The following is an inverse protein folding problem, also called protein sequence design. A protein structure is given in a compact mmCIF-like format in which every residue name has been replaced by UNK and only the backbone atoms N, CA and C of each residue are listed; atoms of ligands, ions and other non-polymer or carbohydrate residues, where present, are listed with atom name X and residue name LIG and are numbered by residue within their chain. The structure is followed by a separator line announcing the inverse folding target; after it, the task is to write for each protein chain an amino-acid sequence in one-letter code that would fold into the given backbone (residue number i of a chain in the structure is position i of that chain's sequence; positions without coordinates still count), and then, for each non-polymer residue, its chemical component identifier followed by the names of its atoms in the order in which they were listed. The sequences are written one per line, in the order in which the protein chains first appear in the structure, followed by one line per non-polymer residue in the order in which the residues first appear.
data_IF_181293172640
#
_entry.id   IF_181293172640
#
_cell.length_a   1.000
_cell.length_b   1.000
_cell.length_c   1.000
_cell.angle_alpha   90.00
_cell.angle_beta   90.00
_cell.angle_gamma   90.00
#
_symmetry.space_group_name_H-M   'P 1'
#
loop_
_entity.id
_entity.type
_entity.pdbx_description
1 polymer ?
#
# COMPACT_ATOMS: atom_id res chain seq x y z
N UNK A 1 -23.44 -4.29 17.13
CA UNK A 1 -23.74 -5.64 16.53
C UNK A 1 -24.80 -5.93 16.26
N UNK A 2 -25.35 -6.24 14.87
CA UNK A 2 -26.36 -6.99 13.99
C UNK A 2 -26.13 -8.36 14.44
N UNK A 3 -27.16 -9.18 14.27
CA UNK A 3 -27.20 -10.87 14.97
C UNK A 3 -26.10 -11.81 13.58
N UNK A 4 -26.30 -10.85 12.60
CA UNK A 4 -25.31 -11.56 11.23
C UNK A 4 -23.89 -11.48 11.77
N UNK A 5 -23.61 -10.05 12.26
CA UNK A 5 -22.12 -9.44 12.44
C UNK A 5 -21.84 -10.65 13.34
N UNK A 6 -22.30 -10.95 14.27
CA UNK A 6 -21.98 -11.83 16.20
C UNK A 6 -21.73 -13.27 15.28
N UNK A 7 -22.62 -13.80 14.24
CA UNK A 7 -22.54 -14.99 13.52
C UNK A 7 -20.91 -15.23 12.34
N UNK A 8 -21.15 -14.00 11.90
CA UNK A 8 -20.03 -14.34 11.15
C UNK A 8 -18.51 -13.91 11.95
N UNK A 9 -18.34 -13.15 13.17
CA UNK A 9 -17.42 -12.90 14.00
C UNK A 9 -17.18 -14.74 15.01
N UNK A 10 -18.30 -15.39 15.44
CA UNK A 10 -17.80 -16.17 16.23
C UNK A 10 -17.92 -15.96 17.68
N UNK A 11 -16.69 -16.34 18.53
CA UNK A 11 -16.11 -15.93 19.46
C UNK A 11 -15.02 -14.96 19.15
N UNK A 12 -14.52 -14.37 18.22
CA UNK A 12 -13.48 -13.11 18.12
C UNK A 12 -14.79 -12.30 17.69
N UNK A 13 -14.01 -11.06 18.22
CA UNK A 13 -15.11 -9.22 18.05
C UNK A 13 -14.79 -9.12 16.84
N UNK A 14 -16.24 -9.21 16.19
CA UNK A 14 -16.10 -8.64 14.55
C UNK A 14 -15.40 -7.67 14.41
N UNK A 15 -15.21 -6.12 15.05
CA UNK A 15 -14.55 -5.60 15.01
C UNK A 15 -12.94 -5.52 15.05
N UNK A 16 -12.71 -6.91 16.13
CA UNK A 16 -11.04 -6.99 15.97
C UNK A 16 -10.98 -7.71 14.93
N UNK A 17 -11.86 -8.55 14.11
CA UNK A 17 -11.83 -9.37 12.46
C UNK A 17 -11.85 -8.07 11.64
N UNK A 18 -12.31 -7.20 11.52
CA UNK A 18 -12.96 -6.01 10.04
C UNK A 18 -12.17 -4.77 10.42
N UNK A 19 -11.92 -4.62 11.71
CA UNK A 19 -11.22 -3.44 12.17
C UNK A 19 -9.78 -4.27 12.05
N UNK A 20 -9.11 -3.36 10.96
CA UNK A 20 -7.37 -3.38 10.96
C UNK A 20 -6.98 -2.61 11.75
N UNK A 21 -6.80 -2.38 12.87
CA UNK A 21 -6.16 -2.60 13.93
C UNK A 21 -5.60 -3.37 14.91
N UNK A 22 -4.28 -3.53 14.75
CA UNK A 22 -2.68 -4.17 15.29
C UNK A 22 -3.55 -5.76 15.73
N UNK A 23 -3.41 -5.93 14.02
CA UNK A 23 -3.28 -7.53 13.54
C UNK A 23 -1.56 -7.62 13.05
N UNK A 24 -1.18 -8.58 13.65
CA UNK A 24 0.41 -8.95 12.76
C UNK A 24 0.69 -8.54 11.62
N UNK A 25 -0.33 -8.88 10.66
CA UNK A 25 -0.35 -8.37 8.96
C UNK A 25 -0.09 -6.69 8.95
N UNK A 26 -0.36 -6.28 9.71
CA UNK A 26 -0.73 -4.43 9.54
C UNK A 26 0.24 -4.14 10.38
N UNK A 27 0.87 -4.71 11.43
CA UNK A 27 2.22 -4.50 11.90
C UNK A 27 3.62 -4.67 11.40
N UNK A 28 3.42 -5.66 10.29
CA UNK A 28 4.26 -5.48 9.49
C UNK A 28 3.94 -5.16 8.52
N UNK A 29 3.19 -4.24 7.80
CA UNK A 29 2.67 -3.66 6.64
C UNK A 29 3.33 -1.75 7.16
N UNK A 30 3.07 -1.52 8.39
CA UNK A 30 3.61 -0.44 8.62
C UNK A 30 4.90 -0.92 8.87
N UNK A 31 5.47 -1.27 9.43
CA UNK A 31 7.10 -1.46 9.92
C UNK A 31 7.78 -1.69 8.77
N UNK A 32 7.12 -2.04 7.79
CA UNK A 32 8.07 -2.46 6.56
C UNK A 32 8.21 -0.92 5.67
N UNK A 33 6.82 -0.08 6.03
CA UNK A 33 6.98 1.12 5.46
C UNK A 33 7.91 2.49 6.09
N UNK A 34 8.06 1.77 7.31
CA UNK A 34 9.21 2.81 8.23
C UNK A 34 10.59 2.00 7.83
N UNK A 35 11.00 1.08 7.18
CA UNK A 35 11.80 1.11 7.08
C UNK A 35 12.34 1.20 5.76
N UNK A 36 11.18 1.44 4.80
CA UNK A 36 11.43 2.22 3.49
C UNK A 36 11.21 3.62 3.58
N UNK A 37 11.18 3.99 4.39
CA UNK A 37 11.67 5.81 4.74
C UNK A 37 12.84 5.90 5.28
N UNK A 38 13.39 5.01 5.89
CA UNK A 38 15.02 5.15 6.50
C UNK A 38 16.18 4.83 5.78
N UNK A 39 15.63 3.45 4.41
CA UNK A 39 16.49 2.93 4.31
C UNK A 39 17.47 3.38 3.11
N UNK A 40 18.86 3.31 3.35
CA UNK A 40 19.76 4.64 2.40
C UNK A 40 19.26 4.70 0.63
N UNK A 41 19.38 3.77 -0.10
CA UNK A 41 19.50 3.23 -1.30
C UNK A 41 18.09 3.55 -1.41
N UNK A 42 16.60 2.89 -1.36
CA UNK A 42 15.34 3.78 -1.20
C UNK A 42 15.36 5.32 -1.80
N UNK A 43 16.15 5.80 -0.53
CA UNK A 43 16.18 7.50 -0.22
C UNK A 43 16.78 7.80 -1.41
N UNK A 44 18.54 7.38 -1.89
CA UNK A 44 19.30 7.28 -2.74
C UNK A 44 17.93 7.19 -4.73
N UNK A 45 17.30 6.02 -4.59
CA UNK A 45 16.97 5.97 -5.71
C UNK A 45 15.55 6.81 -5.86
N UNK A 46 14.78 7.19 -4.81
CA UNK A 46 13.76 8.13 -4.60
C UNK A 46 14.48 9.98 -4.84
N UNK A 47 15.38 10.12 -4.53
CA UNK A 47 16.17 11.59 -4.69
C UNK A 47 16.40 11.32 -6.32
N UNK A 48 16.94 10.23 -7.04
CA UNK A 48 16.88 10.34 -8.55
C UNK A 48 16.11 10.70 -9.26
N UNK A 49 14.72 9.61 -8.61
CA UNK A 49 14.06 9.85 -9.27
C UNK A 49 12.87 11.22 -9.65
N UNK A 50 13.23 11.96 -8.18
CA UNK A 50 12.70 13.56 -8.31
C UNK A 50 13.39 14.23 -9.26
N UNK A 51 15.33 13.86 -9.45
CA UNK A 51 16.18 14.63 -10.12
C UNK A 51 15.18 14.46 -11.66
N UNK A 52 15.13 13.10 -11.82
CA UNK A 52 14.96 12.85 -13.38
C UNK A 52 13.64 14.10 -14.03
N UNK A 53 12.44 14.07 -12.49
CA UNK A 53 10.78 13.97 -13.15
C UNK A 53 11.03 15.51 -13.11
N UNK A 54 12.05 16.42 -12.23
CA UNK A 54 12.57 17.97 -12.75
C UNK A 54 13.21 18.31 -13.33
N UNK A 55 14.27 17.48 -14.56
CA UNK A 55 14.64 17.70 -15.54
C UNK A 55 13.65 18.20 -16.91
N UNK A 56 12.31 17.02 -16.36
CA UNK A 56 11.06 17.20 -17.07
C UNK A 56 9.78 18.19 -16.62
N UNK A 57 10.91 18.78 -15.73
CA UNK A 57 9.83 20.15 -15.24
C UNK A 57 8.25 19.89 -14.02
N UNK A 58 8.24 19.04 -13.67
CA UNK A 58 7.82 18.27 -12.77
C UNK A 58 8.58 18.48 -11.48
N UNK A 59 8.17 19.64 -11.19
CA UNK A 59 9.77 20.02 -9.88
C UNK A 59 9.14 20.06 -8.16
N UNK A 60 7.61 19.48 -7.88
CA UNK A 60 6.91 19.75 -6.89
C UNK A 60 7.24 18.33 -6.69
N UNK A 61 7.70 18.42 -5.09
CA UNK A 61 8.29 17.40 -3.85
C UNK A 61 7.89 17.54 -2.88
N UNK A 62 7.50 16.42 -1.67
CA UNK A 62 6.96 16.42 -0.58
C UNK A 62 8.38 16.33 0.44
N UNK A 63 8.02 16.48 1.84
CA UNK A 63 9.11 16.88 2.62
C UNK A 63 9.56 15.73 2.97
N UNK A 64 10.01 14.39 2.06
CA UNK A 64 10.20 13.32 2.27
C UNK A 64 11.24 13.04 0.65
N UNK A 65 11.07 14.60 0.23
CA UNK A 65 12.13 14.42 -1.30
C UNK A 65 11.02 13.10 -2.64
N UNK A 66 10.03 13.40 -1.96
CA UNK A 66 9.01 12.00 -3.19
C UNK A 66 8.60 13.21 -4.09
N UNK A 67 8.27 13.25 -5.62
CA UNK A 67 7.39 14.04 -6.35
C UNK A 67 6.05 14.19 -5.80
N UNK A 68 5.70 15.04 -6.03
CA UNK A 68 4.33 15.17 -5.51
C UNK A 68 3.27 16.15 -7.21
N UNK A 69 2.51 14.99 -7.49
CA UNK A 69 1.71 15.81 -8.56
C UNK A 69 0.64 17.24 -8.12
N UNK A 70 1.25 17.96 -8.39
CA UNK A 70 0.68 19.47 -8.05
C UNK A 70 -0.26 19.60 -9.49
N UNK A 71 -1.45 18.31 -9.30
CA UNK A 71 -2.20 18.84 -10.45
C UNK A 71 -3.27 20.25 -10.73
N UNK A 72 -3.57 21.04 -9.95
CA UNK A 72 -3.84 22.18 -9.68
C UNK A 72 -2.72 23.06 -10.97
N UNK A 73 -1.65 23.13 -10.37
CA UNK A 73 -0.53 23.90 -11.29
C UNK A 73 -0.26 23.51 -12.60
N UNK A 74 -0.52 22.19 -12.65
CA UNK A 74 -0.41 21.22 -14.08
C UNK A 74 -2.08 21.68 -15.08
N UNK A 75 -2.71 22.16 -14.44
CA UNK A 75 -4.57 22.42 -14.99
C UNK A 75 -4.72 20.72 -15.45
N UNK A 76 -4.32 19.94 -14.45
CA UNK A 76 -5.53 18.93 -14.28
C UNK A 76 -6.56 18.97 -13.67
N UNK A 77 -7.75 18.39 -14.42
CA UNK A 77 -8.83 18.25 -13.87
C UNK A 77 -8.93 16.52 -13.44
N UNK A 78 -9.44 16.20 -11.76
CA UNK A 78 -9.49 14.74 -11.60
C UNK A 78 -11.26 15.08 -11.80
N UNK A 79 -12.19 15.32 -12.37
CA UNK A 79 -13.47 15.15 -12.46
C UNK A 79 -13.62 14.72 -14.00
N UNK A 80 -12.50 15.30 -15.05
CA UNK A 80 -12.64 14.90 -16.37
C UNK A 80 -12.71 13.33 -16.85
N UNK A 81 -13.82 13.10 -17.40
CA UNK A 81 -14.17 11.85 -17.87
C UNK A 81 -13.34 10.96 -18.42
N UNK A 82 -12.11 11.35 -18.91
CA UNK A 82 -11.01 11.40 -19.58
C UNK A 82 -10.04 11.71 -19.49
N UNK A 83 -8.47 10.96 -19.48
CA UNK A 83 -7.17 12.01 -19.25
C UNK A 83 -7.03 12.71 -20.69
N UNK A 84 -6.29 13.98 -20.35
CA UNK A 84 -5.76 14.77 -21.13
C UNK A 84 -4.64 14.36 -21.54
N UNK A 85 -3.78 14.99 -22.78
CA UNK A 85 -2.69 14.66 -22.99
C UNK A 85 -1.55 15.26 -21.85
N UNK A 86 -1.54 15.88 -21.59
CA UNK A 86 -0.86 16.53 -19.75
C UNK A 86 -0.54 15.49 -18.87
N UNK A 87 -1.87 14.80 -18.65
CA UNK A 87 -2.08 13.32 -17.30
C UNK A 87 -1.27 12.77 -18.59
N UNK A 88 -1.16 12.29 -19.41
CA UNK A 88 -0.51 10.84 -20.02
C UNK A 88 0.91 11.06 -20.16
N UNK A 89 1.03 12.09 -20.50
CA UNK A 89 2.29 12.82 -20.32
C UNK A 89 3.33 12.65 -19.16
N UNK A 90 2.71 13.31 -18.08
CA UNK A 90 2.97 13.33 -16.83
C UNK A 90 3.16 11.64 -16.52
N UNK A 91 2.55 10.72 -16.44
CA UNK A 91 2.20 9.99 -16.30
C UNK A 91 3.36 8.64 -16.94
N UNK A 92 3.72 9.07 -18.22
CA UNK A 92 4.41 8.21 -19.24
C UNK A 92 6.06 8.85 -18.55
N UNK A 93 6.24 10.25 -18.09
CA UNK A 93 7.07 10.25 -17.55
C UNK A 93 7.46 9.48 -16.59
N UNK A 94 6.94 9.54 -15.76
CA UNK A 94 6.53 9.13 -14.32
C UNK A 94 7.38 7.64 -14.53
N UNK A 95 6.69 7.14 -14.90
CA UNK A 95 7.24 5.44 -15.37
C UNK A 95 8.48 4.87 -15.60
N UNK A 96 8.92 6.16 -16.79
CA UNK A 96 10.17 6.27 -17.46
C UNK A 96 11.49 6.42 -16.69
N UNK A 97 11.33 7.74 -15.63
CA UNK A 97 12.08 8.36 -14.66
C UNK A 97 12.03 7.01 -13.62
N UNK A 98 10.93 6.48 -13.34
CA UNK A 98 11.02 5.45 -12.20
C UNK A 98 11.71 3.78 -12.46
N UNK A 99 11.48 3.58 -13.99
CA UNK A 99 12.34 2.45 -14.84
C UNK A 99 14.01 2.78 -14.71
N UNK A 100 14.42 4.10 -15.38
CA UNK A 100 15.72 5.01 -14.92
C UNK A 100 16.23 4.90 -13.63
N UNK A 101 15.81 4.87 -12.71
CA UNK A 101 16.16 4.95 -11.38
C UNK A 101 15.98 3.96 -10.51
N UNK A 102 15.33 2.96 -11.37
CA UNK A 102 14.65 1.68 -10.61
C UNK A 102 14.19 2.07 -8.75
N UNK A 103 13.71 3.07 -8.96
CA UNK A 103 12.92 2.95 -7.65
C UNK A 103 11.92 2.47 -7.11
N UNK A 104 11.25 1.79 -7.97
CA UNK A 104 10.48 0.44 -7.70
C UNK A 104 11.33 -0.64 -7.38
N UNK A 105 11.97 -1.27 -7.95
CA UNK A 105 13.09 -2.41 -7.86
C UNK A 105 13.52 -2.51 -6.70
N UNK A 106 14.14 -1.12 -5.79
CA UNK A 106 14.84 -0.78 -5.02
C UNK A 106 13.98 -1.21 -3.98
N UNK A 107 12.53 -0.75 -3.56
CA UNK A 107 11.72 -0.48 -2.70
C UNK A 107 11.24 -1.95 -2.72
N UNK A 108 10.91 -2.61 -3.67
CA UNK A 108 10.23 -3.56 -3.56
C UNK A 108 11.45 -4.85 -2.84
N UNK A 109 12.58 -4.68 -2.76
CA UNK A 109 13.78 -5.92 -2.78
C UNK A 109 13.72 -5.24 -1.31
N UNK A 110 13.93 -4.43 -0.84
CA UNK A 110 14.11 -3.66 0.32
C UNK A 110 12.76 -4.28 1.37
N UNK A 111 11.26 -4.15 1.10
CA UNK A 111 10.29 -4.28 1.62
C UNK A 111 10.35 -5.92 1.62
N UNK A 112 9.76 -6.74 0.74
CA UNK A 112 9.98 -7.80 -0.07
C UNK A 112 11.12 -8.95 1.42
N UNK A 113 12.40 -8.45 1.37
CA UNK A 113 12.91 -8.86 2.61
C UNK A 113 12.87 -8.76 3.60
N UNK A 114 11.96 -7.71 3.93
CA UNK A 114 11.64 -7.09 5.29
C UNK A 114 10.33 -8.16 6.01
N UNK A 115 9.31 -8.26 5.10
CA UNK A 115 8.39 -8.78 5.43
C UNK A 115 8.42 -10.09 4.90
N UNK A 116 9.17 -10.27 4.25
CA UNK A 116 9.40 -11.99 4.26
C UNK A 116 10.27 -12.39 5.85
N UNK A 117 11.43 -11.94 6.07
CA UNK A 117 11.98 -11.97 7.31
C UNK A 117 10.64 -12.14 8.70
N UNK A 118 9.74 -10.78 8.74
CA UNK A 118 8.76 -10.85 9.60
C UNK A 118 7.66 -11.88 9.44
N UNK A 119 7.15 -12.62 8.15
CA UNK A 119 6.23 -13.21 8.24
C UNK A 119 7.04 -14.33 9.15
N UNK A 120 8.63 -14.93 8.31
CA UNK A 120 8.86 -16.07 9.18
C UNK A 120 8.95 -15.89 10.84
N UNK A 121 9.30 -15.14 11.39
CA UNK A 121 9.20 -14.82 12.85
C UNK A 121 8.03 -14.78 13.20
N UNK A 122 6.62 -14.68 12.29
CA UNK A 122 5.32 -14.34 12.89
C UNK A 122 4.15 -15.57 12.62
N UNK A 123 4.93 -16.28 11.92
CA UNK A 123 4.20 -17.57 11.51
C UNK A 123 3.25 -18.12 11.89
N UNK A 124 3.27 -18.40 13.09
CA UNK A 124 2.14 -18.88 13.95
C UNK A 124 0.64 -18.10 14.30
N UNK A 125 1.00 -16.73 14.65
CA UNK A 125 0.11 -15.36 15.11
C UNK A 125 -0.50 -15.46 13.14
N UNK A 126 0.30 -15.09 12.53
CA UNK A 126 -0.32 -15.02 11.29
C UNK A 126 -1.24 -16.59 10.70
N UNK A 127 -0.99 -17.84 11.00
CA UNK A 127 -1.32 -18.63 11.08
C UNK A 127 -2.94 -18.46 11.52
N UNK A 128 -2.94 -18.11 12.70
CA UNK A 128 -4.41 -18.17 13.66
C UNK A 128 -5.12 -17.07 12.63
N UNK A 129 -4.35 -15.71 12.34
CA UNK A 129 -5.37 -14.84 11.84
C UNK A 129 -6.00 -15.32 10.79
N UNK A 130 -4.95 -16.14 9.74
CA UNK A 130 -5.69 -17.15 8.59
C UNK A 130 -7.42 -17.84 9.04
N UNK A 131 -6.39 -18.71 10.24
CA UNK A 131 -7.93 -19.41 10.36
C UNK A 131 -9.07 -18.50 10.90
N UNK A 132 -8.95 -17.34 11.81
CA UNK A 132 -10.14 -16.64 12.05
C UNK A 132 -10.52 -16.48 10.49
N UNK A 133 -9.89 -15.47 9.87
CA UNK A 133 -10.37 -15.14 8.32
C UNK A 133 -11.50 -16.45 7.34
N UNK A 134 -10.49 -17.47 7.39
CA UNK A 134 -11.69 -18.90 7.23
C UNK A 134 -12.53 -18.97 7.52
N UNK A 135 -12.81 -18.91 8.91
CA UNK A 135 -13.62 -19.42 10.07
C UNK A 135 -15.06 -18.31 9.65
N UNK A 136 -14.68 -16.96 9.42
CA UNK A 136 -15.21 -15.74 9.09
C UNK A 136 -16.04 -16.05 7.61
N UNK A 137 -15.28 -16.46 7.15
CA UNK A 137 -15.81 -17.05 5.56
C UNK A 137 -16.97 -17.89 5.44
N UNK A 138 -16.60 -19.19 6.50
CA UNK A 138 -17.72 -20.16 6.51
C UNK A 138 -18.72 -19.58 7.24
N UNK A 139 -18.96 -18.76 7.98
CA UNK A 139 -19.55 -18.15 8.68
C UNK A 139 -20.59 -18.04 7.79
N UNK A 140 -20.33 -16.55 7.38
CA UNK A 140 -21.02 -15.71 6.42
C UNK A 140 -21.77 -16.59 5.09
N UNK A 141 -20.77 -17.70 4.53
CA UNK A 141 -21.82 -18.51 3.82
C UNK A 141 -23.29 -19.25 4.38
N UNK A 142 -22.86 -19.31 5.62
CA UNK A 142 -23.92 -20.19 6.33
C UNK A 142 -24.67 -18.82 6.70
N UNK A 143 -24.74 -18.06 6.68
CA UNK A 143 -26.08 -16.97 7.30
C UNK A 143 -26.58 -16.28 5.86
N UNK A 144 -25.28 -16.50 5.31
CA UNK A 144 -25.94 -15.84 3.15
C UNK A 144 -27.21 -17.58 2.51
N UNK A 145 -26.61 -19.06 3.10
CA UNK A 145 -27.63 -19.83 2.53
C UNK A 145 -28.96 -19.65 3.72
N UNK A 146 -28.62 -19.35 4.54
CA UNK A 146 -30.52 -19.22 5.48
C UNK A 146 -31.10 -18.02 5.48
N UNK A 147 -30.47 -17.03 4.34
CA UNK A 147 -31.59 -16.08 4.48
C UNK A 147 -32.16 -16.08 2.90
#
# INVERSE_FOLDING_TARGET
MGEAEKQIAGDTDFDTMMLYENTPVQEIQSAAWAVLQKDPYVQAARQAWAECMAEEGYRTIDEKGMPILDFESLGIDLDAPKPSQTEIDLATWDVHCQQETKVAETSFRVESQFQEAEIGKRAEALAQVKKTYEEAVRNAATVLAQG
#
